data_IF_128213380363
#
_entry.id   IF_128213380363
#
_cell.length_a   1.000
_cell.length_b   1.000
_cell.length_c   1.000
_cell.angle_alpha   90.00
_cell.angle_beta   90.00
_cell.angle_gamma   90.00
#
_symmetry.space_group_name_H-M   'P 1'
#
loop_
_entity.id
_entity.type
_entity.pdbx_description
1 polymer ?
#
# COMPACT_ATOMS: atom_id res chain seq x y z
N UNK A 1 -3.84 14.49 -12.41
CA UNK A 1 -2.66 14.98 -13.14
C UNK A 1 -2.12 16.42 -12.73
N UNK A 2 -3.28 17.35 -13.10
CA UNK A 2 -2.92 18.77 -12.55
C UNK A 2 -2.93 19.13 -10.57
N UNK A 3 -3.76 18.20 -9.84
CA UNK A 3 -3.96 18.19 -8.70
C UNK A 3 -2.18 17.62 -8.12
N UNK A 4 -1.44 16.31 -8.40
CA UNK A 4 -0.29 16.15 -8.39
C UNK A 4 0.55 17.32 -8.74
N UNK A 5 0.35 17.98 -9.67
CA UNK A 5 1.44 19.17 -10.31
C UNK A 5 1.26 20.46 -9.44
N UNK A 6 0.05 20.80 -8.93
CA UNK A 6 -0.39 21.73 -7.85
C UNK A 6 0.67 21.44 -6.19
N UNK A 7 0.14 20.18 -6.10
CA UNK A 7 1.24 19.51 -4.22
C UNK A 7 2.86 19.72 -4.41
N UNK A 8 3.17 19.03 -5.60
CA UNK A 8 4.59 18.92 -6.18
C UNK A 8 5.00 20.39 -6.13
N UNK A 9 4.02 21.48 -6.55
CA UNK A 9 4.65 22.67 -6.72
C UNK A 9 4.38 23.59 -5.48
N UNK A 10 4.09 23.06 -4.30
CA UNK A 10 4.17 23.62 -3.52
C UNK A 10 4.73 23.15 -2.39
N UNK A 11 6.22 22.03 -2.56
CA UNK A 11 6.83 21.66 -2.00
C UNK A 11 6.48 20.32 -1.35
N UNK A 12 5.33 19.60 -1.53
CA UNK A 12 4.88 18.59 -0.95
C UNK A 12 6.13 17.34 -1.17
N UNK A 13 6.64 16.44 0.01
CA UNK A 13 7.82 15.97 0.11
C UNK A 13 7.06 14.68 -0.49
N UNK A 14 5.88 14.10 -0.55
CA UNK A 14 5.26 12.95 -1.04
C UNK A 14 3.86 12.94 -1.54
N UNK A 15 3.37 12.75 -2.38
CA UNK A 15 2.16 12.31 -3.23
C UNK A 15 1.38 11.52 -2.96
N UNK A 16 0.20 11.10 -2.39
CA UNK A 16 -0.89 9.82 -2.40
C UNK A 16 -1.41 9.87 -3.42
N UNK A 17 -1.59 9.27 -4.50
CA UNK A 17 -2.66 8.91 -5.54
C UNK A 17 -4.23 8.62 -4.75
N UNK A 18 -4.65 9.07 -4.20
CA UNK A 18 -5.92 8.75 -3.43
C UNK A 18 -7.32 8.45 -4.86
N UNK A 19 -7.51 7.59 -4.98
CA UNK A 19 -8.45 7.02 -6.11
C UNK A 19 -10.16 7.09 -5.26
N UNK A 20 -10.02 7.29 -4.43
CA UNK A 20 -11.67 6.81 -3.59
C UNK A 20 -12.54 8.49 -4.18
N UNK A 21 -12.01 9.87 -4.30
CA UNK A 21 -11.88 11.22 -4.95
C UNK A 21 -12.35 11.07 -6.47
N UNK A 22 -11.45 10.13 -7.31
CA UNK A 22 -11.72 10.13 -8.89
C UNK A 22 -11.57 8.87 -9.28
N UNK A 23 -12.25 7.89 -9.17
CA UNK A 23 -11.90 6.86 -9.84
C UNK A 23 -11.98 6.69 -10.95
N UNK A 24 -11.45 7.29 -12.10
CA UNK A 24 -11.63 7.61 -13.57
C UNK A 24 -11.14 6.22 -14.21
N UNK A 25 -10.02 5.31 -13.69
CA UNK A 25 -9.89 4.36 -14.30
C UNK A 25 -9.12 3.33 -13.83
N UNK A 26 -10.25 1.60 -13.68
CA UNK A 26 -9.61 0.47 -12.55
C UNK A 26 -8.34 0.37 -13.00
N UNK A 27 -7.45 0.36 -14.26
CA UNK A 27 -6.65 -0.19 -14.65
C UNK A 27 -5.41 0.35 -14.72
N UNK A 28 -5.55 2.25 -15.19
CA UNK A 28 -4.37 3.09 -15.63
C UNK A 28 -4.43 4.32 -14.42
N UNK A 29 -3.77 4.38 -13.99
CA UNK A 29 -3.64 5.73 -13.36
C UNK A 29 -2.52 7.02 -14.06
N UNK A 30 -1.82 7.87 -13.32
CA UNK A 30 -1.05 8.74 -13.95
C UNK A 30 0.34 8.05 -13.32
N UNK A 31 0.82 8.13 -15.17
CA UNK A 31 2.71 8.08 -15.29
C UNK A 31 3.58 8.54 -13.83
N UNK A 32 3.81 8.53 -12.36
CA UNK A 32 4.37 8.51 -11.54
C UNK A 32 5.96 9.15 -11.99
N UNK A 33 6.69 8.74 -12.93
CA UNK A 33 7.85 9.10 -13.82
C UNK A 33 8.15 10.47 -14.25
N UNK A 34 6.50 11.23 -14.53
CA UNK A 34 6.55 12.63 -14.73
C UNK A 34 6.77 13.51 -13.48
N UNK A 35 7.02 13.01 -12.38
CA UNK A 35 7.07 13.74 -11.51
C UNK A 35 8.60 13.55 -10.41
N UNK A 36 8.93 14.81 -9.90
CA UNK A 36 9.66 14.58 -8.75
C UNK A 36 9.88 13.92 -7.61
N UNK A 37 8.24 14.20 -7.39
CA UNK A 37 7.83 14.07 -5.68
C UNK A 37 7.31 12.50 -5.76
N UNK A 38 7.93 11.85 -4.86
CA UNK A 38 7.37 10.26 -4.81
C UNK A 38 5.88 9.98 -4.74
N UNK A 39 5.20 9.08 -4.85
CA UNK A 39 4.04 8.60 -4.64
C UNK A 39 3.57 7.30 -4.18
N UNK A 40 2.74 7.54 -3.45
CA UNK A 40 2.15 6.80 -2.33
C UNK A 40 0.69 6.24 -3.32
N UNK A 41 0.88 4.55 -3.65
CA UNK A 41 -0.63 4.66 -4.33
C UNK A 41 -1.15 3.39 -3.38
N UNK A 42 -3.05 3.05 -3.44
CA UNK A 42 -3.44 2.21 -2.77
C UNK A 42 -4.04 0.66 -3.42
N UNK A 43 -3.54 -0.42 -2.70
CA UNK A 43 -3.91 -1.83 -3.39
C UNK A 43 -4.87 -2.59 -2.82
N UNK A 44 -5.68 -3.56 -3.26
CA UNK A 44 -6.39 -4.35 -2.56
C UNK A 44 -6.01 -5.73 -2.84
N UNK A 45 -5.13 -5.93 -3.81
CA UNK A 45 -4.21 -6.63 -4.19
C UNK A 45 -2.91 -6.78 -4.89
N UNK A 46 -2.10 -8.19 -5.22
CA UNK A 46 -0.41 -8.34 -5.99
C UNK A 46 -0.82 -7.19 -7.06
N UNK A 47 -1.90 -7.64 -8.32
CA UNK A 47 -1.79 -7.33 -9.54
C UNK A 47 -2.43 -5.69 -9.57
N UNK A 48 -2.74 -5.46 -8.89
CA UNK A 48 -3.63 -3.69 -8.70
C UNK A 48 -1.48 -3.42 -8.05
N UNK A 49 -1.46 -3.22 -7.24
CA UNK A 49 -0.01 -3.13 -6.33
C UNK A 49 0.97 -3.22 -7.94
N UNK A 50 1.14 -3.83 -8.33
CA UNK A 50 2.31 -3.88 -9.36
C UNK A 50 2.02 -3.05 -10.77
N UNK A 51 1.03 -2.85 -10.70
CA UNK A 51 0.83 -1.91 -11.71
C UNK A 51 0.99 -0.62 -11.30
N UNK A 52 0.83 0.20 -9.71
CA UNK A 52 0.82 0.85 -9.27
C UNK A 52 2.49 1.39 -9.58
N UNK A 53 2.83 0.01 -9.11
CA UNK A 53 4.73 0.09 -9.48
C UNK A 53 5.34 0.52 -10.62
N UNK A 54 4.73 -0.06 -11.66
CA UNK A 54 4.64 -0.04 -12.74
C UNK A 54 4.70 1.16 -13.50
N UNK A 55 3.76 2.10 -13.17
CA UNK A 55 3.60 3.55 -13.33
C UNK A 55 4.38 4.53 -12.37
N UNK A 56 5.08 3.97 -11.39
CA UNK A 56 6.69 4.22 -11.28
C UNK A 56 6.14 4.83 -9.54
N UNK A 57 5.23 4.23 -8.65
CA UNK A 57 4.68 4.22 -7.25
C UNK A 57 6.16 4.19 -6.23
N UNK A 58 6.46 5.10 -5.88
CA UNK A 58 7.39 4.69 -4.75
C UNK A 58 7.12 3.92 -3.26
N UNK A 59 5.88 4.20 -3.09
CA UNK A 59 4.84 3.13 -2.05
C UNK A 59 3.67 2.44 -2.57
N UNK A 60 3.58 1.36 -1.76
CA UNK A 60 2.01 0.94 -1.75
C UNK A 60 1.79 1.07 -0.66
N UNK A 61 0.19 1.24 -0.23
CA UNK A 61 -0.51 0.80 1.14
C UNK A 61 -1.67 0.08 0.40
N UNK A 62 -2.05 -0.51 1.75
CA UNK A 62 -3.51 -0.92 1.91
C UNK A 62 -4.96 -0.31 1.34
N UNK A 63 -5.77 0.09 0.74
CA UNK A 63 -6.93 0.50 0.71
C UNK A 63 -7.72 0.57 1.75
N UNK A 64 -7.62 0.14 2.41
CA UNK A 64 -8.98 -0.25 3.69
C UNK A 64 -9.93 0.86 3.59
N UNK A 65 -10.53 0.93 4.72
CA UNK A 65 -11.52 1.60 5.07
C UNK A 65 -11.44 2.85 6.09
N UNK A 66 -10.61 4.11 5.23
CA UNK A 66 -10.30 4.88 6.03
C UNK A 66 -11.25 5.55 6.91
N UNK A 67 -10.90 6.07 7.86
CA UNK A 67 -12.02 6.86 8.50
C UNK A 67 -13.22 5.81 9.60
N UNK A 68 -13.22 4.84 9.20
CA UNK A 68 -14.03 3.92 9.68
C UNK A 68 -13.69 3.20 11.38
N UNK A 69 -12.38 3.16 11.75
CA UNK A 69 -12.13 2.22 13.39
C UNK A 69 -11.86 1.47 12.45
N UNK A 70 -12.12 0.55 11.44
CA UNK A 70 -12.40 -1.01 11.21
C UNK A 70 -11.28 -1.35 10.40
N UNK A 71 -10.14 -2.08 11.05
CA UNK A 71 -8.62 -2.49 10.07
C UNK A 71 -8.83 -4.08 9.12
N UNK A 72 -10.22 -4.41 9.27
CA UNK A 72 -10.47 -5.92 8.59
C UNK A 72 -10.15 -5.99 7.28
N UNK A 73 -10.73 -4.60 6.34
CA UNK A 73 -10.48 -4.54 4.99
C UNK A 73 -8.79 -4.07 4.87
N UNK A 74 -8.16 -3.44 5.71
CA UNK A 74 -6.82 -3.51 5.50
C UNK A 74 -6.00 -4.99 5.79
N UNK A 75 -6.42 -5.67 6.50
CA UNK A 75 -6.27 -7.13 7.12
C UNK A 75 -6.16 -7.71 5.64
N UNK A 76 -7.46 -7.81 5.17
CA UNK A 76 -7.82 -8.45 3.98
C UNK A 76 -7.04 -7.99 2.31
N UNK A 77 -6.69 -6.92 2.74
CA UNK A 77 -5.88 -6.44 1.47
C UNK A 77 -4.70 -6.78 1.29
N UNK A 78 -4.08 -6.76 2.71
CA UNK A 78 -2.60 -7.24 2.85
C UNK A 78 -2.38 -9.00 2.72
N UNK A 79 -3.55 -9.23 3.24
CA UNK A 79 -3.67 -10.97 2.82
C UNK A 79 -3.62 -11.52 1.60
N UNK A 80 -4.44 -10.59 0.98
CA UNK A 80 -3.95 -11.01 -0.89
C UNK A 80 -3.02 -10.75 -0.71
N UNK A 81 -2.35 -9.57 -0.93
CA UNK A 81 -1.27 -9.32 -1.49
C UNK A 81 -0.19 -10.34 -1.20
N UNK A 82 0.33 -10.52 0.19
CA UNK A 82 1.16 -11.58 0.75
C UNK A 82 0.91 -13.08 0.32
N UNK A 83 -0.83 -13.37 0.51
CA UNK A 83 -0.67 -15.14 -0.22
C UNK A 83 -0.69 -14.92 -1.46
N UNK A 84 -0.58 -14.22 -2.29
CA UNK A 84 -0.19 -14.23 -3.80
C UNK A 84 1.16 -14.17 -4.13
N UNK A 85 1.61 -13.22 -3.40
CA UNK A 85 3.23 -13.37 -3.40
C UNK A 85 3.92 -14.67 -3.29
N UNK A 86 3.42 -15.46 -1.97
CA UNK A 86 4.02 -16.79 -1.93
C UNK A 86 3.43 -17.89 -2.42
N UNK A 87 2.34 -17.53 -3.35
CA UNK A 87 1.63 -18.41 -4.28
C UNK A 87 2.85 -18.35 -5.93
N UNK A 88 3.53 -17.02 -6.23
CA UNK A 88 4.09 -16.56 -7.25
C UNK A 88 5.56 -17.29 -7.20
N UNK A 89 6.44 -17.39 -5.23
CA UNK A 89 7.62 -18.02 -4.87
C UNK A 89 7.42 -19.49 -5.18
N UNK A 90 6.48 -20.23 -5.08
CA UNK A 90 6.39 -21.85 -5.64
C UNK A 90 6.11 -22.26 -7.23
N UNK A 91 5.89 -20.89 -7.84
CA UNK A 91 5.38 -21.18 -9.50
C UNK A 91 7.04 -21.12 -10.60
N UNK A 92 6.76 -22.59 -11.16
CA UNK A 92 8.40 -22.30 -12.02
C UNK A 92 7.85 -20.52 -13.07
N UNK A 93 8.94 -20.14 -13.86
CA UNK A 93 8.77 -19.38 -15.11
C UNK A 93 7.60 -18.92 -15.66
N UNK A 94 6.87 -19.93 -16.07
CA UNK A 94 6.04 -20.24 -17.43
C UNK A 94 4.91 -19.97 -16.85
N UNK A 95 4.37 -20.47 -15.75
CA UNK A 95 3.40 -20.12 -14.39
C UNK A 95 3.45 -18.59 -14.41
N UNK A 96 4.36 -18.38 -13.66
CA UNK A 96 4.38 -16.63 -13.60
C UNK A 96 4.00 -16.06 -14.76
N UNK A 97 4.57 -16.13 -15.94
CA UNK A 97 3.92 -15.23 -16.89
C UNK A 97 3.08 -15.53 -17.46
N UNK A 98 2.26 -16.70 -17.13
CA UNK A 98 0.88 -17.07 -17.43
C UNK A 98 -0.10 -16.41 -16.30
N UNK A 99 0.03 -16.10 -14.82
CA UNK A 99 -0.11 -15.38 -14.12
C UNK A 99 -0.16 -13.98 -14.53
N UNK A 100 0.95 -13.54 -14.86
CA UNK A 100 1.48 -11.99 -15.43
C UNK A 100 -0.30 -11.88 -16.80
N UNK A 101 0.16 -12.81 -17.63
CA UNK A 101 -1.13 -12.47 -18.09
C UNK A 101 -2.52 -12.56 -17.94
N UNK A 102 -2.81 -13.12 -17.40
CA UNK A 102 -4.11 -13.41 -16.83
C UNK A 102 -4.60 -12.49 -15.57
N UNK A 103 -3.70 -11.57 -14.94
CA UNK A 103 -4.21 -10.88 -13.97
C UNK A 103 -3.73 -9.61 -14.31
N UNK A 104 -3.00 -9.48 -15.37
CA UNK A 104 -2.61 -8.31 -16.50
C UNK A 104 -1.88 -7.28 -15.33
N UNK A 105 -0.81 -7.63 -15.05
CA UNK A 105 0.42 -7.74 -14.39
C UNK A 105 1.58 -7.58 -15.23
N UNK A 106 2.39 -6.34 -15.28
CA UNK A 106 3.65 -6.40 -15.51
C UNK A 106 4.79 -7.50 -14.99
N UNK A 107 5.12 -8.19 -16.15
CA UNK A 107 5.85 -9.91 -16.22
C UNK A 107 7.03 -9.70 -15.71
N UNK A 108 7.81 -8.33 -15.58
CA UNK A 108 9.00 -8.32 -14.94
C UNK A 108 8.78 -8.05 -13.57
N UNK A 109 8.35 -7.05 -12.96
CA UNK A 109 7.48 -7.20 -11.89
C UNK A 109 7.29 -8.71 -10.83
N UNK A 110 6.53 -9.14 -11.61
CA UNK A 110 5.95 -10.39 -11.25
C UNK A 110 7.42 -11.14 -11.18
N UNK A 111 7.96 -11.24 -11.82
CA UNK A 111 9.77 -12.38 -11.41
C UNK A 111 10.11 -11.61 -9.96
N UNK A 112 10.39 -10.78 -10.41
CA UNK A 112 11.26 -9.63 -9.77
C UNK A 112 10.61 -9.98 -8.05
N UNK A 113 8.93 -9.76 -7.96
CA UNK A 113 8.50 -9.94 -7.06
C UNK A 113 8.54 -11.00 -5.85
N UNK A 114 8.57 -12.19 -6.86
CA UNK A 114 8.38 -13.97 -7.06
C UNK A 114 9.62 -14.13 -6.23
N UNK A 115 11.26 -13.32 -6.77
CA UNK A 115 12.38 -13.86 -5.75
C UNK A 115 12.56 -12.82 -4.89
N UNK A 116 12.08 -12.06 -4.86
CA UNK A 116 12.17 -11.17 -3.60
C UNK A 116 11.68 -11.47 -2.42
N UNK A 117 10.12 -12.40 -2.92
CA UNK A 117 9.45 -12.99 -2.04
C UNK A 117 8.59 -11.30 -1.03
N UNK A 118 8.65 -10.36 -1.58
CA UNK A 118 7.98 -8.90 -1.02
C UNK A 118 7.62 -8.39 -2.56
N UNK A 119 7.33 -7.48 -2.23
CA UNK A 119 7.22 -5.66 -2.96
C UNK A 119 8.71 -5.55 -3.48
N UNK A 120 8.92 -5.11 -4.58
CA UNK A 120 9.95 -3.94 -4.77
C UNK A 120 9.74 -3.08 -3.80
N UNK A 121 9.00 -2.56 -3.70
CA UNK A 121 8.66 -1.06 -2.77
C UNK A 121 8.41 -1.66 -1.57
N UNK A 122 8.52 -0.15 -0.44
CA UNK A 122 7.60 -0.41 0.25
C UNK A 122 5.96 -0.63 0.79
N UNK A 123 5.83 -1.47 1.63
CA UNK A 123 4.29 -1.52 1.74
C UNK A 123 3.87 -1.10 3.23
N UNK A 124 2.51 -0.46 3.08
CA UNK A 124 2.41 0.44 4.39
C UNK A 124 0.82 -0.48 4.32
N UNK A 125 0.31 -0.50 5.79
CA UNK A 125 -0.82 -0.97 5.97
C UNK A 125 -1.78 0.77 6.11
N UNK A 126 -2.80 1.16 5.55
CA UNK A 126 -3.44 2.22 5.56
C UNK A 126 -5.16 2.00 5.55
N UNK A 127 -6.04 2.24 6.47
CA UNK A 127 -7.62 2.46 6.13
C UNK A 127 -8.18 1.64 7.25
N UNK A 128 -8.76 2.43 8.45
CA UNK A 128 -9.60 1.98 9.08
C UNK A 128 -8.50 1.49 10.93
N UNK A 129 -7.51 2.02 10.61
CA UNK A 129 -6.39 1.64 11.80
C UNK A 129 -6.59 2.54 12.46
N UNK A 130 -6.87 2.22 14.29
CA UNK A 130 -7.28 3.29 14.68
C UNK A 130 -6.62 3.39 16.01
N UNK A 131 -6.30 2.24 16.93
CA UNK A 131 -5.44 1.75 17.74
C UNK A 131 -4.05 0.99 17.84
N UNK A 132 -3.33 1.08 18.67
CA UNK A 132 -1.93 0.87 18.98
C UNK A 132 -1.81 -1.16 18.59
N UNK A 133 -3.06 -1.56 18.69
CA UNK A 133 -3.32 -3.01 18.70
C UNK A 133 -3.48 -3.41 17.18
N UNK A 134 -4.52 -2.48 16.61
CA UNK A 134 -4.35 -2.55 15.32
C UNK A 134 -3.20 -2.63 14.67
N UNK A 135 -2.06 -1.74 14.70
CA UNK A 135 -0.77 -1.32 14.24
C UNK A 135 -0.08 -2.03 14.26
N UNK A 136 -0.14 -2.75 15.58
CA UNK A 136 0.70 -4.32 15.54
C UNK A 136 -0.05 -5.00 14.81
N UNK A 137 -1.16 -5.74 14.79
CA UNK A 137 -1.47 -6.45 13.80
C UNK A 137 -1.38 -6.05 12.70
N UNK A 138 -1.34 -5.33 12.15
CA UNK A 138 -1.00 -4.85 10.57
C UNK A 138 0.87 -4.91 10.29
N UNK A 139 1.43 -4.87 11.21
CA UNK A 139 2.85 -5.41 11.71
C UNK A 139 2.99 -6.51 11.57
N UNK A 140 2.15 -7.51 12.57
CA UNK A 140 2.79 -8.63 11.97
C UNK A 140 2.04 -9.44 10.76
N UNK A 141 1.11 -8.97 10.25
CA UNK A 141 0.79 -9.23 8.47
C UNK A 141 2.08 -8.98 8.09
N UNK A 142 3.24 -8.57 8.09
CA UNK A 142 4.43 -8.30 7.57
C UNK A 142 4.41 -6.63 6.49
N UNK A 143 3.47 -5.55 6.77
CA UNK A 143 3.53 -4.60 6.90
C UNK A 143 4.94 -4.52 6.83
N UNK A 144 5.65 -3.20 6.19
CA UNK A 144 6.72 -2.22 6.74
C UNK A 144 6.61 -0.95 7.53
N UNK A 145 5.32 -0.78 7.48
CA UNK A 145 4.57 0.42 8.46
C UNK A 145 3.10 0.86 8.34
N UNK A 146 2.54 1.59 8.70
CA UNK A 146 1.30 1.78 8.80
C UNK A 146 0.86 3.48 8.81
N UNK A 147 -0.31 4.02 8.11
CA UNK A 147 -1.06 5.18 7.95
C UNK A 147 -1.85 5.03 9.09
N UNK A 148 -2.08 6.30 9.94
CA UNK A 148 -2.80 6.54 11.10
C UNK A 148 -3.34 8.08 10.92
N UNK A 149 -4.74 7.74 10.78
CA UNK A 149 -5.34 9.19 10.75
C UNK A 149 -6.41 9.67 11.88
N UNK A 150 -7.83 9.44 11.56
CA UNK A 150 -8.38 9.80 12.29
C UNK A 150 -8.36 8.79 13.92
N UNK A 151 -8.10 7.77 13.76
CA UNK A 151 -7.30 6.81 14.85
C UNK A 151 -6.91 7.75 16.20
N UNK A 152 -5.30 8.95 15.65
CA UNK A 152 -4.70 9.39 16.51
C UNK A 152 -5.88 10.89 16.68
N UNK A 153 -5.99 11.70 15.82
CA UNK A 153 -6.50 13.09 15.60
C UNK A 153 -7.99 13.12 16.51
N UNK A 154 -8.73 11.90 16.65
CA UNK A 154 -9.58 11.70 16.99
C UNK A 154 -9.89 11.01 18.91
N UNK A 155 -8.34 11.06 19.18
CA UNK A 155 -8.61 10.41 20.62
C UNK A 155 -8.39 11.94 21.17
N UNK A 156 -8.64 11.02 22.69
CA UNK A 156 -8.63 12.33 23.65
C UNK A 156 -7.85 12.79 23.89
N UNK A 157 -6.63 11.94 23.92
CA UNK A 157 -4.82 12.53 24.03
C UNK A 157 -4.38 11.50 22.68
N UNK A 158 -4.45 12.78 21.54
CA UNK A 158 -3.85 12.47 20.21
C UNK A 158 -1.86 12.38 20.25
N UNK A 159 -1.58 12.68 21.13
CA UNK A 159 -0.13 12.73 21.65
C UNK A 159 0.55 11.37 22.06
N UNK A 160 -0.49 10.85 23.10
CA UNK A 160 -0.09 9.94 23.80
C UNK A 160 -0.43 8.88 23.10
N UNK A 161 -1.52 8.55 22.05
CA UNK A 161 -2.34 8.08 20.99
C UNK A 161 -0.94 7.59 20.36
N UNK A 162 -0.70 9.01 19.34
CA UNK A 162 0.60 8.83 18.40
C UNK A 162 1.59 7.97 19.04
N UNK A 163 1.76 7.97 20.07
CA UNK A 163 3.36 7.54 20.91
C UNK A 163 3.16 6.23 21.07
N UNK A 164 1.87 5.63 21.69
CA UNK A 164 1.25 4.14 21.68
C UNK A 164 1.23 3.86 20.52
N UNK A 165 1.00 4.30 19.15
CA UNK A 165 1.32 3.56 18.45
C UNK A 165 2.60 3.18 17.30
N UNK A 166 3.00 4.54 17.79
CA UNK A 166 4.96 4.31 17.27
C UNK A 166 5.40 3.09 18.55
N UNK A 167 5.36 3.02 19.61
CA UNK A 167 5.60 1.77 20.39
C UNK A 167 5.32 0.55 19.65
N UNK A 168 3.94 0.79 19.20
CA UNK A 168 3.04 -1.03 18.94
C UNK A 168 4.00 -1.30 17.36
N UNK A 169 4.17 -0.24 16.74
CA UNK A 169 5.03 -0.46 15.77
C UNK A 169 6.15 -1.36 15.67
N UNK A 170 6.96 -0.74 16.48
CA UNK A 170 8.29 -0.71 17.33
C UNK A 170 8.55 -2.20 17.92
N UNK A 171 7.44 -2.86 18.92
CA UNK A 171 7.62 -3.52 19.45
C UNK A 171 6.40 -5.12 19.14
N UNK A 172 6.24 -5.16 18.11
CA UNK A 172 5.15 -5.83 17.45
C UNK A 172 5.62 -7.50 17.65
N UNK A 173 6.55 -7.80 17.67
CA UNK A 173 7.06 -9.00 18.00
C UNK A 173 7.34 -9.96 19.20
#
# INVERSE_FOLDING_TARGET
TKEAQILEAAGADMVDESEVLTPADDRYHIDKRDFTAPFVCGARNLQEALRRIDEGAAMIRTKGEAGTGDVNQAVHHQRNIKGAIRKLEGMHHEEREKWAREHEAPAELVHETAEMGRLPVVNFAAGGIATPADAALMMHHGCDGIFVGSGIFGAEDPEAMGTAVVEAVNNWD
#
